data_IF_526356795828
#
_entry.id   IF_526356795828
#
_cell.length_a   1.000
_cell.length_b   1.000
_cell.length_c   1.000
_cell.angle_alpha   90.00
_cell.angle_beta   90.00
_cell.angle_gamma   90.00
#
_symmetry.space_group_name_H-M   'P 1'
#
loop_
_entity.id
_entity.type
_entity.pdbx_description
1 polymer ?
#
# COMPACT_ATOMS: atom_id res chain seq x y z
N UNK A 1 1.63 -3.75 -1.09
CA UNK A 1 2.51 -4.86 -0.10
C UNK A 1 2.33 -6.47 -0.16
N UNK A 2 1.21 -7.15 -1.38
CA UNK A 2 1.07 -8.31 -1.59
C UNK A 2 2.47 -8.90 -2.68
N UNK A 3 3.12 -7.92 -3.75
CA UNK A 3 3.93 -8.18 -5.02
C UNK A 3 5.86 -8.64 -4.35
N UNK A 4 5.90 -8.80 -3.06
CA UNK A 4 7.38 -8.85 -2.83
C UNK A 4 7.45 -9.98 -1.82
N UNK A 5 8.39 -10.73 -2.07
CA UNK A 5 8.36 -11.33 -0.81
C UNK A 5 8.96 -10.80 0.43
N UNK A 6 8.46 -11.70 1.96
CA UNK A 6 8.72 -10.79 2.95
C UNK A 6 10.05 -9.96 3.37
N UNK A 7 11.06 -10.57 3.24
CA UNK A 7 12.55 -10.06 3.35
C UNK A 7 12.71 -9.28 2.16
N UNK A 8 12.00 -9.09 1.19
CA UNK A 8 12.20 -7.68 -0.09
C UNK A 8 11.55 -6.49 0.30
N UNK A 9 10.53 -7.09 1.66
CA UNK A 9 9.30 -5.96 1.21
C UNK A 9 9.63 -4.96 2.39
N UNK A 10 10.78 -6.03 3.78
CA UNK A 10 11.12 -5.25 4.72
C UNK A 10 12.13 -4.28 4.26
N UNK A 11 13.50 -4.37 3.37
CA UNK A 11 14.31 -4.08 3.06
C UNK A 11 13.59 -2.61 1.86
N UNK A 12 12.46 -2.71 1.28
CA UNK A 12 12.12 -1.95 0.38
C UNK A 12 12.06 -0.80 1.71
N UNK A 13 10.85 -0.92 2.45
CA UNK A 13 10.63 -0.19 3.55
C UNK A 13 11.16 0.40 4.06
N UNK A 14 12.09 -0.19 4.78
CA UNK A 14 13.23 0.30 6.15
C UNK A 14 14.56 0.32 5.41
N UNK A 15 14.92 -0.54 4.40
CA UNK A 15 16.29 0.03 3.36
C UNK A 15 17.17 -1.20 4.42
N UNK A 16 18.47 -1.47 4.10
CA UNK A 16 19.43 -2.56 4.09
C UNK A 16 20.85 -1.66 4.52
N UNK A 17 21.88 -2.51 5.21
CA UNK A 17 23.30 -2.44 4.85
C UNK A 17 23.69 -3.38 4.46
N UNK A 18 24.37 -2.89 3.76
CA UNK A 18 25.74 -4.16 3.20
C UNK A 18 26.17 -5.46 3.83
N UNK A 19 26.01 -6.18 3.56
CA UNK A 19 25.77 -7.26 4.15
C UNK A 19 24.75 -8.05 5.39
N UNK A 20 23.41 -7.57 5.07
CA UNK A 20 22.55 -7.87 5.89
C UNK A 20 21.71 -9.20 5.75
N UNK A 21 21.68 -8.91 4.21
CA UNK A 21 21.43 -10.24 3.63
C UNK A 21 22.28 -10.99 2.32
N UNK A 22 21.89 -12.42 1.88
CA UNK A 22 22.58 -12.48 0.79
C UNK A 22 22.17 -11.72 -0.15
N UNK A 23 23.50 -11.25 -1.03
CA UNK A 23 22.62 -10.56 -1.97
C UNK A 23 22.56 -8.51 -1.88
N UNK A 24 22.99 -8.02 -0.35
CA UNK A 24 22.85 -7.09 0.24
C UNK A 24 24.37 -6.42 -0.30
N UNK A 25 24.87 -6.34 -1.28
CA UNK A 25 25.86 -5.70 -1.74
C UNK A 25 26.34 -4.10 -1.29
N UNK A 26 25.48 -3.28 -1.21
CA UNK A 26 25.46 -2.02 -0.79
C UNK A 26 24.47 -1.68 0.10
N UNK A 27 24.57 -0.28 0.79
CA UNK A 27 23.81 -0.05 1.57
C UNK A 27 22.55 0.50 1.06
N UNK A 28 21.29 0.11 1.30
CA UNK A 28 20.12 1.33 0.64
C UNK A 28 18.83 1.70 1.46
N UNK A 29 18.81 3.06 0.98
CA UNK A 29 17.57 3.55 1.94
C UNK A 29 16.01 2.98 1.46
N UNK A 30 15.59 3.01 2.44
CA UNK A 30 13.88 2.75 2.82
C UNK A 30 13.24 3.44 2.12
N UNK A 31 11.54 3.14 1.63
CA UNK A 31 10.86 4.14 1.49
C UNK A 31 10.43 5.25 2.25
N UNK A 32 10.47 5.05 3.82
CA UNK A 32 10.32 5.57 5.02
C UNK A 32 11.32 6.43 5.06
N UNK A 33 12.72 6.60 4.63
CA UNK A 33 13.80 7.55 4.84
C UNK A 33 13.24 8.56 3.43
N UNK A 34 13.04 8.03 2.13
CA UNK A 34 12.94 8.30 1.42
C UNK A 34 11.57 10.17 1.19
N UNK A 35 10.77 8.85 1.93
CA UNK A 35 9.09 10.22 2.01
C UNK A 35 9.39 10.97 3.26
N UNK A 36 10.64 10.69 4.38
CA UNK A 36 10.97 11.79 5.04
C UNK A 36 10.21 13.39 4.48
N UNK A 37 9.61 14.25 5.74
CA UNK A 37 8.84 15.24 5.05
C UNK A 37 8.04 14.96 4.39
N UNK A 38 7.78 14.00 3.89
CA UNK A 38 6.56 13.77 2.67
C UNK A 38 5.53 12.67 3.09
N UNK A 39 4.55 12.23 2.41
CA UNK A 39 3.48 11.43 2.53
C UNK A 39 4.08 9.83 1.56
N UNK A 40 3.72 8.90 2.37
CA UNK A 40 3.35 7.34 1.83
C UNK A 40 2.84 6.76 2.09
N UNK A 41 2.10 6.01 1.06
CA UNK A 41 0.84 5.57 0.43
C UNK A 41 1.00 3.90 0.80
N UNK A 42 0.49 3.15 2.10
CA UNK A 42 0.87 1.95 2.02
C UNK A 42 -0.43 1.23 1.33
N UNK A 43 -0.52 0.42 -0.05
CA UNK A 43 -1.51 -0.53 -0.53
C UNK A 43 -1.18 -1.72 0.66
N UNK A 44 -2.47 -2.31 -0.42
CA UNK A 44 -2.83 -3.92 0.94
C UNK A 44 -2.34 -4.32 2.07
N UNK A 45 -2.60 -2.97 2.67
CA UNK A 45 -1.81 -3.15 4.11
C UNK A 45 -2.05 -4.63 5.03
N UNK A 46 -3.32 -5.08 4.85
CA UNK A 46 -3.84 -5.74 5.30
C UNK A 46 -3.21 -7.64 4.93
N UNK A 47 -2.62 -7.36 4.25
CA UNK A 47 -1.50 -8.31 3.27
C UNK A 47 0.12 -8.67 4.34
N UNK A 48 0.17 -7.53 4.78
CA UNK A 48 1.40 -7.29 5.36
C UNK A 48 1.63 -8.33 6.58
N UNK A 49 2.81 -8.85 6.85
CA UNK A 49 3.45 -9.86 7.58
C UNK A 49 3.52 -9.17 9.11
N UNK A 50 3.38 -10.20 10.23
CA UNK A 50 2.99 -9.53 11.80
C UNK A 50 4.06 -8.72 11.81
N UNK A 51 5.32 -8.90 11.99
CA UNK A 51 6.74 -8.83 12.33
C UNK A 51 6.82 -7.03 11.25
N UNK A 52 6.42 -7.05 10.28
CA UNK A 52 6.32 -5.47 9.20
C UNK A 52 5.07 -4.91 10.04
N UNK A 53 3.83 -5.65 10.35
CA UNK A 53 3.00 -4.47 11.43
C UNK A 53 3.88 -4.18 12.47
N UNK A 54 4.71 -4.82 13.07
CA UNK A 54 5.03 -3.98 14.63
C UNK A 54 5.72 -3.33 14.48
N UNK A 55 6.92 -3.12 13.22
CA UNK A 55 7.99 -2.06 12.59
C UNK A 55 7.31 -0.84 12.48
N UNK A 56 6.26 -1.01 11.54
CA UNK A 56 5.42 -0.19 10.87
C UNK A 56 4.80 0.42 12.44
N UNK A 57 4.26 -0.11 12.87
CA UNK A 57 3.74 0.63 14.48
C UNK A 57 4.98 1.59 15.17
N UNK A 58 6.22 1.03 15.10
CA UNK A 58 7.40 1.77 15.62
C UNK A 58 7.07 3.22 14.95
N UNK A 59 7.11 3.04 13.95
CA UNK A 59 7.19 4.50 12.63
C UNK A 59 6.45 5.19 13.01
N UNK A 60 4.96 5.07 13.07
CA UNK A 60 3.69 5.51 13.36
C UNK A 60 3.69 6.52 14.80
N UNK A 61 4.15 5.66 15.70
CA UNK A 61 4.42 5.98 17.28
C UNK A 61 5.71 7.30 17.41
N UNK A 62 6.69 6.46 17.27
CA UNK A 62 7.82 7.61 17.81
C UNK A 62 8.27 8.06 16.60
N UNK A 63 8.10 7.89 15.12
CA UNK A 63 8.80 8.34 13.77
C UNK A 63 10.15 7.18 13.54
N UNK A 64 10.30 6.14 14.54
CA UNK A 64 11.77 5.51 14.12
C UNK A 64 11.47 4.07 14.12
N UNK A 65 12.48 4.14 13.26
CA UNK A 65 12.77 1.98 12.74
C UNK A 65 14.31 1.55 12.76
N UNK A 66 14.91 0.75 12.07
CA UNK A 66 15.94 0.43 12.15
C UNK A 66 16.25 -0.60 10.98
N UNK A 67 16.95 -0.16 10.25
CA UNK A 67 17.40 -0.70 8.65
C UNK A 67 17.64 -2.40 8.97
N UNK A 68 17.45 -3.21 8.25
CA UNK A 68 18.11 -4.58 8.35
C UNK A 68 19.51 -4.28 8.39
N UNK A 69 19.80 -5.08 9.45
CA UNK A 69 21.16 -5.56 9.24
C UNK A 69 21.92 -4.44 10.40
N UNK A 70 20.99 -3.00 11.00
CA UNK A 70 21.23 -1.55 11.28
C UNK A 70 20.98 -1.56 12.95
N UNK A 71 21.95 -1.23 13.90
CA UNK A 71 21.20 -1.22 15.30
C UNK A 71 20.83 0.24 15.69
N UNK A 72 21.90 1.55 14.73
CA UNK A 72 21.58 2.47 15.00
C UNK A 72 20.07 2.94 13.98
N UNK A 73 19.06 3.39 14.89
CA UNK A 73 17.73 4.12 14.86
C UNK A 73 17.70 5.32 13.80
N UNK A 74 17.32 5.01 12.96
CA UNK A 74 16.71 6.12 11.89
C UNK A 74 15.40 6.84 12.08
N UNK A 75 15.31 8.16 12.52
CA UNK A 75 14.26 8.54 12.28
C UNK A 75 13.72 9.46 11.01
N UNK A 76 12.15 9.79 10.96
CA UNK A 76 11.58 10.04 10.10
C UNK A 76 10.35 10.79 10.89
N UNK A 77 10.09 11.87 9.84
CA UNK A 77 8.73 12.35 9.83
C UNK A 77 7.92 12.45 8.46
N UNK A 78 6.56 11.45 8.73
CA UNK A 78 6.52 10.88 7.03
C UNK A 78 4.68 10.80 7.30
N UNK A 79 3.80 11.60 6.27
CA UNK A 79 2.30 11.27 6.84
C UNK A 79 2.14 9.95 6.05
N UNK A 80 1.28 8.73 6.54
CA UNK A 80 1.11 7.80 6.46
C UNK A 80 -0.18 7.94 5.81
N UNK A 81 -0.50 7.20 4.84
CA UNK A 81 -1.80 7.17 3.86
C UNK A 81 -2.21 5.60 4.15
N UNK A 82 -2.56 4.37 4.28
CA UNK A 82 -3.08 3.57 4.01
C UNK A 82 -4.47 3.03 3.50
N UNK A 83 -4.27 1.59 2.59
CA UNK A 83 -5.63 1.32 1.90
C UNK A 83 -5.52 -0.33 2.14
N UNK A 84 -6.59 -1.21 2.02
CA UNK A 84 -7.05 -2.07 2.41
C UNK A 84 -8.09 -2.85 1.73
N UNK A 85 -8.10 -3.77 0.89
CA UNK A 85 -9.56 -4.49 0.75
C UNK A 85 -9.65 -5.58 1.78
N UNK A 86 -9.27 -6.01 2.99
CA UNK A 86 -9.44 -6.53 3.66
C UNK A 86 -10.16 -5.96 4.77
N UNK A 87 -11.17 -6.90 5.27
CA UNK A 87 -12.09 -6.55 6.79
C UNK A 87 -10.74 -7.15 8.00
N UNK A 88 -10.17 -5.59 8.30
CA UNK A 88 -9.26 -5.58 9.25
C UNK A 88 -9.58 -6.18 10.69
N UNK A 89 -10.82 -6.34 10.60
CA UNK A 89 -11.23 -6.41 12.11
C UNK A 89 -11.45 -8.23 11.79
N UNK A 90 -11.52 -8.66 11.16
CA UNK A 90 -12.05 -10.49 10.93
C UNK A 90 -10.18 -11.09 10.75
N UNK A 91 -9.35 -9.93 10.41
CA UNK A 91 -7.76 -10.39 10.41
C UNK A 91 -6.99 -10.26 11.76
N UNK A 92 -7.40 -9.60 12.52
CA UNK A 92 -7.71 -9.18 13.66
C UNK A 92 -7.71 -10.60 14.77
N UNK A 93 -9.29 -10.70 14.59
CA UNK A 93 -9.95 -11.84 15.30
C UNK A 93 -9.52 -13.09 14.70
N UNK A 94 -8.40 -13.19 13.01
CA UNK A 94 -7.32 -14.26 12.94
C UNK A 94 -6.00 -14.51 12.98
N UNK A 95 -6.07 -13.61 14.01
CA UNK A 95 -4.48 -12.97 14.50
C UNK A 95 -3.76 -12.88 13.12
N UNK A 96 -4.14 -12.15 12.26
CA UNK A 96 -3.17 -12.06 11.08
C UNK A 96 -3.32 -10.60 10.91
N UNK A 97 -3.23 -9.57 11.51
CA UNK A 97 -3.57 -8.33 12.02
C UNK A 97 -3.19 -7.90 13.40
N UNK A 98 -2.70 -6.59 13.39
CA UNK A 98 -2.18 -6.20 15.19
C UNK A 98 -3.23 -5.29 15.16
N UNK A 99 -4.17 -5.46 16.36
CA UNK A 99 -4.98 -4.98 17.24
C UNK A 99 -4.59 -3.27 17.55
N UNK A 100 -3.12 -2.93 18.05
CA UNK A 100 -2.79 -2.39 18.40
C UNK A 100 -2.21 -1.29 16.85
N UNK A 101 -1.87 -1.66 15.98
CA UNK A 101 -1.50 -1.21 14.49
C UNK A 101 -2.95 -0.64 13.91
N UNK A 102 -4.05 -1.61 14.21
CA UNK A 102 -5.34 -1.13 13.84
C UNK A 102 -5.71 0.32 14.25
N UNK A 103 -5.65 0.66 15.58
CA UNK A 103 -6.20 1.55 16.22
C UNK A 103 -5.38 2.45 16.16
N UNK A 104 -3.94 2.67 15.84
CA UNK A 104 -2.96 4.04 15.40
C UNK A 104 -3.28 4.29 13.77
N UNK A 105 -4.06 3.39 12.91
CA UNK A 105 -4.07 3.80 11.62
C UNK A 105 -5.70 3.73 11.15
N UNK A 106 -6.40 3.87 12.05
CA UNK A 106 -7.89 4.02 11.74
C UNK A 106 -8.30 5.27 12.23
N UNK A 107 -7.62 6.13 12.65
CA UNK A 107 -8.08 7.67 12.86
C UNK A 107 -9.09 8.37 11.95
N UNK A 108 -8.95 7.90 10.92
CA UNK A 108 -9.61 8.57 9.72
C UNK A 108 -10.44 7.55 8.91
N UNK A 109 -10.64 7.41 8.40
CA UNK A 109 -11.63 6.13 8.26
C UNK A 109 -12.51 6.69 6.87
N UNK A 110 -12.08 6.16 5.51
CA UNK A 110 -12.97 6.47 4.42
C UNK A 110 -12.84 5.07 4.06
N UNK A 111 -14.79 4.63 3.73
CA UNK A 111 -15.30 3.55 3.11
C UNK A 111 -15.83 4.19 1.64
N UNK A 112 -14.75 3.85 0.88
CA UNK A 112 -15.18 3.52 -0.78
C UNK A 112 -16.59 2.57 -0.99
N UNK A 113 -17.42 3.02 -1.82
CA UNK A 113 -18.30 2.05 -2.07
C UNK A 113 -17.77 1.71 -3.42
N UNK A 114 -18.40 0.11 -3.12
CA UNK A 114 -18.20 -0.91 -4.55
C UNK A 114 -18.54 -0.19 -5.73
N UNK A 115 -18.53 -0.43 -6.91
CA UNK A 115 -18.83 0.18 -8.41
C UNK A 115 -20.02 -0.06 -8.65
N UNK A 116 -20.62 -1.25 -7.92
CA UNK A 116 -22.23 -1.37 -8.11
C UNK A 116 -22.62 -0.35 -7.16
N UNK A 117 -22.54 -0.20 -6.26
CA UNK A 117 -23.28 0.85 -5.72
C UNK A 117 -23.11 2.62 -5.74
N UNK A 118 -21.99 2.68 -6.85
CA UNK A 118 -21.86 4.03 -7.59
C UNK A 118 -21.97 3.82 -8.89
N UNK A 119 -23.26 3.29 -9.57
CA UNK A 119 -23.66 3.15 -11.28
C UNK A 119 -23.50 4.57 -11.79
N UNK A 120 -23.45 5.41 -11.39
CA UNK A 120 -23.43 6.53 -12.13
C UNK A 120 -21.86 7.35 -12.47
N UNK A 121 -20.41 6.17 -11.91
CA UNK A 121 -19.38 5.97 -12.56
C UNK A 121 -19.33 5.42 -13.89
N UNK A 122 -20.28 4.14 -13.95
CA UNK A 122 -19.95 2.91 -14.84
C UNK A 122 -19.64 3.27 -16.05
N UNK A 123 -20.49 4.37 -16.31
CA UNK A 123 -20.45 5.11 -17.77
C UNK A 123 -19.55 5.96 -18.13
N UNK A 124 -18.81 6.89 -17.05
CA UNK A 124 -17.72 7.38 -16.86
C UNK A 124 -16.79 7.28 -17.12
N UNK A 125 -16.11 5.99 -16.34
CA UNK A 125 -15.27 4.92 -16.22
C UNK A 125 -15.58 4.13 -17.69
N UNK A 126 -15.98 3.31 -17.80
CA UNK A 126 -16.30 2.90 -19.63
C UNK A 126 -15.37 3.77 -20.72
N UNK A 127 -16.14 5.05 -21.10
CA UNK A 127 -15.69 6.27 -21.41
C UNK A 127 -14.00 6.38 -21.50
N UNK A 128 -13.82 6.69 -20.14
CA UNK A 128 -12.73 6.88 -20.29
C UNK A 128 -11.61 5.78 -20.43
N UNK A 129 -12.08 4.60 -20.38
CA UNK A 129 -10.77 3.49 -20.46
C UNK A 129 -10.88 2.91 -21.74
N UNK A 130 -11.97 3.70 -22.45
CA UNK A 130 -12.23 3.25 -24.16
C UNK A 130 -11.59 3.99 -24.89
N UNK A 131 -11.12 5.37 -24.42
CA UNK A 131 -10.42 6.49 -25.19
C UNK A 131 -9.18 5.77 -24.68
N UNK A 132 -8.72 5.57 -23.71
CA UNK A 132 -7.28 5.04 -23.25
C UNK A 132 -6.36 3.92 -23.78
N UNK A 133 -7.88 2.78 -23.96
CA UNK A 133 -7.20 1.68 -25.16
C UNK A 133 -7.67 2.24 -26.53
N UNK A 134 -8.33 2.55 -26.65
CA UNK A 134 -8.76 3.18 -28.19
C UNK A 134 -7.12 3.73 -28.74
N UNK A 135 -6.75 4.25 -27.72
CA UNK A 135 -5.41 5.14 -28.53
C UNK A 135 -3.74 4.10 -28.41
N UNK A 136 -4.09 3.37 -27.11
CA UNK A 136 -3.15 2.26 -27.30
C UNK A 136 -2.97 1.55 -28.08
N UNK A 137 -4.02 1.21 -28.51
CA UNK A 137 -3.88 -0.41 -29.50
C UNK A 137 -4.69 0.41 -31.28
N UNK A 138 -4.37 1.87 -30.97
CA UNK A 138 -5.04 2.68 -32.60
C UNK A 138 -6.24 1.50 -33.26
N UNK A 139 -6.94 1.28 -32.40
CA UNK A 139 -8.47 1.04 -32.50
C UNK A 139 -9.28 1.95 -32.56
N UNK A 140 -9.77 2.45 -33.64
CA UNK A 140 -11.12 3.37 -33.63
C UNK A 140 -12.40 2.98 -33.16
N UNK A 141 -12.83 3.32 -31.94
CA UNK A 141 -13.80 2.40 -31.34
C UNK A 141 -14.66 4.40 -30.88
N UNK A 142 -15.50 4.17 -31.68
CA UNK A 142 -16.89 5.40 -31.20
C UNK A 142 -17.74 5.79 -30.17
N UNK A 143 -18.26 4.45 -30.20
CA UNK A 143 -19.19 4.59 -29.17
C UNK A 143 -19.62 2.96 -28.24
N UNK A 144 -20.40 3.26 -26.79
CA UNK A 144 -20.29 2.29 -26.28
C UNK A 144 -22.04 1.93 -26.45
N UNK A 145 -22.37 0.45 -26.73
CA UNK A 145 -23.65 0.76 -26.59
C UNK A 145 -24.20 0.62 -25.64
N UNK A 146 -25.84 0.46 -25.44
CA UNK A 146 -26.92 0.70 -23.92
C UNK A 146 -26.96 -0.71 -23.52
N UNK A 147 -27.19 -1.52 -24.51
CA UNK A 147 -26.46 -2.94 -23.60
C UNK A 147 -25.39 -3.54 -23.13
N UNK A 148 -24.06 -2.91 -23.54
CA UNK A 148 -22.98 -3.02 -22.96
C UNK A 148 -22.84 -2.66 -21.32
N UNK A 149 -23.53 -1.36 -21.19
CA UNK A 149 -23.59 -0.64 -19.86
C UNK A 149 -24.70 -1.14 -18.64
N UNK A 150 -25.84 -2.15 -19.68
CA UNK A 150 -26.24 -2.26 -18.50
C UNK A 150 -26.64 -3.93 -18.20
N UNK A 151 -25.48 -4.30 -18.70
CA UNK A 151 -24.79 -5.81 -18.55
C UNK A 151 -23.92 -5.73 -17.23
#
# INVERSE_FOLDING_TARGET
CSAFSKDLLESEMFGHKAGAFTGAVKDQKGLFEEANNGTIFLDEIGEMALDLQAKLLRVIESGEFLKVGESKTTKVDVRIIAATNRNLQKEIDAGHFRQDLFYRISVFQIQLPALRERVADIELLANHFLQLFSAKTNKRIVKISKEFLEA
#
